data_IF_014427390273
#
_entry.id   IF_014427390273
#
_cell.length_a   1.000
_cell.length_b   1.000
_cell.length_c   1.000
_cell.angle_alpha   90.00
_cell.angle_beta   90.00
_cell.angle_gamma   90.00
#
_symmetry.space_group_name_H-M   'P 1'
#
loop_
_entity.id
_entity.type
_entity.pdbx_description
1 polymer ?
#
# COMPACT_ATOMS: atom_id res chain seq x y z
N UNK A 1 -4.28 -17.34 -26.39
CA UNK A 1 -5.47 -17.26 -25.50
C UNK A 1 -4.68 -16.61 -24.22
N UNK A 2 -5.16 -15.05 -24.10
CA UNK A 2 -4.41 -14.53 -23.27
C UNK A 2 -5.11 -14.92 -21.68
N UNK A 3 -4.15 -15.73 -20.94
CA UNK A 3 -4.20 -15.83 -19.73
C UNK A 3 -4.86 -14.94 -19.08
N UNK A 4 -6.00 -14.07 -18.71
CA UNK A 4 -6.09 -13.24 -18.04
C UNK A 4 -5.14 -12.92 -17.03
N UNK A 5 -4.32 -11.76 -16.76
CA UNK A 5 -3.11 -11.35 -16.21
C UNK A 5 -4.08 -10.18 -15.04
N UNK A 6 -3.67 -11.55 -13.64
CA UNK A 6 -4.67 -10.70 -13.05
C UNK A 6 -3.69 -9.70 -12.48
N UNK A 7 -4.23 -8.24 -12.66
CA UNK A 7 -3.77 -7.67 -12.10
C UNK A 7 -3.82 -7.37 -10.67
N UNK A 8 -2.46 -6.24 -9.87
CA UNK A 8 -2.29 -6.57 -8.28
C UNK A 8 -3.51 -6.00 -7.71
N UNK A 9 -4.60 -5.10 -7.86
CA UNK A 9 -5.97 -4.18 -8.22
C UNK A 9 -6.82 -5.54 -7.95
N UNK A 10 -7.02 -6.84 -8.59
CA UNK A 10 -7.60 -7.89 -8.92
C UNK A 10 -6.85 -8.66 -7.03
N UNK A 11 -6.41 -7.92 -6.57
CA UNK A 11 -6.15 -8.84 -5.14
C UNK A 11 -6.99 -8.86 -4.17
N UNK A 12 -7.95 -10.16 -3.98
CA UNK A 12 -8.92 -9.85 -2.87
C UNK A 12 -8.20 -9.08 -2.01
N UNK A 13 -8.54 -7.96 -0.64
CA UNK A 13 -8.86 -7.84 0.52
C UNK A 13 -8.73 -8.68 1.60
N UNK A 14 -7.97 -9.54 1.76
CA UNK A 14 -7.56 -10.69 2.66
C UNK A 14 -9.16 -10.74 3.84
N UNK A 15 -9.18 -11.62 3.75
CA UNK A 15 -10.78 -11.55 5.13
C UNK A 15 -12.23 -11.18 4.40
N UNK A 16 -12.44 -10.58 3.30
CA UNK A 16 -13.35 -10.05 3.01
C UNK A 16 -14.49 -10.56 1.78
N UNK A 17 -14.89 -12.20 2.45
CA UNK A 17 -16.04 -13.01 2.37
C UNK A 17 -17.31 -12.50 2.30
N UNK A 18 -18.02 -11.86 1.61
CA UNK A 18 -19.51 -11.92 1.92
C UNK A 18 -20.54 -12.73 1.02
N UNK A 19 -20.56 -13.93 2.70
CA UNK A 19 -22.14 -14.31 2.05
C UNK A 19 -22.52 -15.11 3.28
N UNK A 20 -23.29 -15.06 3.89
CA UNK A 20 -23.71 -15.54 5.04
C UNK A 20 -24.53 -14.55 6.02
N UNK A 21 -25.79 -15.51 6.71
CA UNK A 21 -27.15 -14.86 7.33
C UNK A 21 -26.45 -15.09 8.77
N UNK A 22 -25.95 -15.94 8.91
CA UNK A 22 -26.04 -16.35 10.44
C UNK A 22 -25.04 -15.04 11.63
N UNK A 23 -25.42 -15.01 12.40
CA UNK A 23 -25.15 -14.06 13.77
C UNK A 23 -23.47 -13.57 13.91
N UNK A 24 -22.59 -15.19 13.74
CA UNK A 24 -21.39 -14.34 13.35
C UNK A 24 -21.15 -13.35 12.09
N UNK A 25 -21.53 -13.82 11.28
CA UNK A 25 -21.35 -13.35 9.77
C UNK A 25 -22.08 -11.46 9.55
N UNK A 26 -23.27 -11.66 10.65
CA UNK A 26 -23.67 -10.04 11.02
C UNK A 26 -22.70 -9.33 11.74
N UNK A 27 -21.87 -9.81 12.55
CA UNK A 27 -20.97 -9.46 13.69
C UNK A 27 -19.58 -9.49 13.00
N UNK A 28 -19.43 -10.13 11.92
CA UNK A 28 -18.25 -9.69 10.96
C UNK A 28 -18.35 -8.74 10.16
N UNK A 29 -19.61 -7.96 9.37
CA UNK A 29 -19.70 -7.27 8.87
C UNK A 29 -20.04 -5.75 9.50
N UNK A 30 -20.24 -5.94 10.81
CA UNK A 30 -20.35 -4.84 11.71
C UNK A 30 -19.42 -4.44 12.07
N UNK A 31 -18.52 -5.22 12.50
CA UNK A 31 -16.83 -4.86 12.39
C UNK A 31 -16.43 -4.27 11.45
N UNK A 32 -16.49 -4.91 10.17
CA UNK A 32 -15.87 -4.36 8.90
C UNK A 32 -16.52 -3.16 8.32
N UNK A 33 -17.58 -2.08 8.62
CA UNK A 33 -18.19 -1.33 8.54
C UNK A 33 -17.77 -0.23 9.55
N UNK A 34 -17.19 -0.93 10.61
CA UNK A 34 -16.83 0.10 11.64
C UNK A 34 -15.81 0.56 11.41
N UNK A 35 -14.52 -0.45 10.94
CA UNK A 35 -13.11 0.10 10.21
C UNK A 35 -13.04 0.42 8.90
N UNK A 36 -13.88 0.27 7.93
CA UNK A 36 -14.10 0.94 6.93
C UNK A 36 -14.08 2.78 7.50
N UNK A 37 -15.61 3.32 7.84
CA UNK A 37 -15.71 4.44 8.40
C UNK A 37 -14.62 4.49 9.28
N UNK A 38 -13.64 4.17 10.45
CA UNK A 38 -12.70 4.46 11.22
C UNK A 38 -11.84 5.00 9.84
N UNK A 39 -11.57 3.88 8.83
CA UNK A 39 -10.20 4.66 8.06
C UNK A 39 -10.65 5.61 7.29
N UNK A 40 -11.71 6.12 6.90
CA UNK A 40 -12.38 7.51 6.46
C UNK A 40 -12.23 8.13 6.96
N UNK A 41 -12.61 8.49 8.38
CA UNK A 41 -12.70 9.62 9.49
C UNK A 41 -10.93 9.75 9.71
N UNK A 42 -10.34 9.08 9.83
CA UNK A 42 -8.93 8.96 9.90
C UNK A 42 -7.48 9.46 8.98
N UNK A 43 -8.83 8.88 7.61
CA UNK A 43 -7.90 9.84 5.96
C UNK A 43 -8.13 11.47 5.90
N UNK A 44 -8.95 11.48 6.56
CA UNK A 44 -10.35 13.03 6.33
C UNK A 44 -9.04 13.93 7.41
N UNK A 45 -9.25 13.45 8.61
CA UNK A 45 -9.01 14.09 9.81
C UNK A 45 -7.95 14.03 10.73
N UNK A 46 -7.19 12.81 10.06
CA UNK A 46 -6.11 12.08 10.79
C UNK A 46 -6.32 11.40 12.24
N UNK A 47 -5.56 10.92 12.74
CA UNK A 47 -5.82 10.09 14.24
C UNK A 47 -6.34 11.19 15.41
N UNK A 48 -5.17 12.16 15.67
CA UNK A 48 -5.22 12.99 16.84
C UNK A 48 -6.74 13.67 16.68
N UNK A 49 -7.12 14.44 15.19
CA UNK A 49 -8.50 15.36 15.63
C UNK A 49 -9.88 13.92 15.38
N UNK A 50 -9.57 12.94 15.15
CA UNK A 50 -10.79 11.83 14.77
C UNK A 50 -10.96 11.65 16.48
N UNK A 51 -12.32 11.55 16.80
CA UNK A 51 -13.43 11.10 17.78
C UNK A 51 -13.70 9.57 17.41
N UNK A 52 -14.17 8.63 18.55
CA UNK A 52 -15.56 7.28 18.28
C UNK A 52 -16.80 7.65 17.87
N UNK A 53 -16.56 9.61 18.47
CA UNK A 53 -18.17 9.47 18.12
C UNK A 53 -18.30 10.34 16.26
N UNK A 54 -17.39 10.63 16.07
CA UNK A 54 -17.09 10.51 14.55
C UNK A 54 -17.14 9.24 14.10
N UNK A 55 -16.85 8.17 14.45
CA UNK A 55 -16.56 7.10 13.27
C UNK A 55 -18.25 6.66 13.30
N UNK A 56 -18.79 6.79 14.67
CA UNK A 56 -19.77 6.26 14.91
C UNK A 56 -20.90 7.06 14.12
N UNK A 57 -20.78 8.39 13.82
CA UNK A 57 -21.83 9.13 13.28
C UNK A 57 -21.71 8.61 11.43
N UNK A 58 -20.51 8.42 11.47
CA UNK A 58 -19.91 8.06 9.90
C UNK A 58 -20.80 6.76 9.53
N UNK A 59 -20.73 5.94 10.76
CA UNK A 59 -20.65 4.28 10.52
C UNK A 59 -22.44 4.07 10.95
N UNK A 60 -23.40 4.54 11.39
CA UNK A 60 -24.91 4.81 11.71
C UNK A 60 -24.98 3.27 11.94
N UNK A 61 -23.97 2.79 12.94
CA UNK A 61 -23.75 2.01 13.68
C UNK A 61 -24.57 2.40 15.26
N UNK A 62 -24.82 1.45 15.99
CA UNK A 62 -25.42 2.17 17.79
C UNK A 62 -23.87 1.85 18.55
N UNK A 63 -24.11 2.56 19.62
CA UNK A 63 -23.02 2.84 20.24
C UNK A 63 -22.52 1.57 21.23
N UNK A 64 -23.16 0.90 21.36
CA UNK A 64 -23.46 -0.36 22.05
C UNK A 64 -22.75 -1.75 21.10
N UNK A 65 -23.13 -1.47 19.74
CA UNK A 65 -21.96 -2.55 18.72
C UNK A 65 -21.01 -2.04 18.06
N UNK A 66 -20.66 -0.41 18.24
CA UNK A 66 -18.71 0.12 18.41
C UNK A 66 -18.21 -0.73 19.72
N UNK A 67 -18.77 0.29 20.90
CA UNK A 67 -17.85 -0.88 22.26
C UNK A 67 -17.86 -2.35 22.19
N UNK A 68 -19.01 -3.43 21.33
CA UNK A 68 -18.95 -4.13 21.45
C UNK A 68 -17.56 -4.99 20.84
N UNK A 69 -17.17 -4.22 19.87
CA UNK A 69 -16.09 -4.65 18.89
C UNK A 69 -14.70 -4.08 19.29
N UNK A 70 -14.90 -2.54 19.68
CA UNK A 70 -13.46 -1.72 19.54
C UNK A 70 -13.94 -1.19 21.37
N UNK A 71 -12.97 -1.36 21.61
CA UNK A 71 -12.59 -0.72 23.53
C UNK A 71 -12.26 0.71 23.63
N UNK A 72 -11.67 1.70 22.45
CA UNK A 72 -10.76 2.51 21.99
C UNK A 72 -10.80 3.10 20.41
N UNK A 73 -10.38 4.10 20.48
CA UNK A 73 -10.04 4.66 19.01
C UNK A 73 -8.57 3.80 18.72
N UNK A 74 -7.67 3.82 19.80
CA UNK A 74 -6.21 3.81 19.74
C UNK A 74 -6.57 1.74 19.40
N UNK A 75 -7.26 1.03 19.72
CA UNK A 75 -7.48 0.21 19.51
C UNK A 75 -8.04 -0.05 17.81
N UNK A 76 -9.22 0.57 17.21
CA UNK A 76 -9.44 0.86 16.13
C UNK A 76 -8.26 1.10 15.50
N UNK A 77 -7.27 2.18 15.33
CA UNK A 77 -6.51 2.47 14.40
C UNK A 77 -5.44 1.47 14.66
N UNK A 78 -4.95 0.47 15.79
CA UNK A 78 -4.32 -0.99 15.86
C UNK A 78 -4.14 -1.89 14.54
N UNK A 79 -5.69 -1.97 14.36
CA UNK A 79 -6.33 -3.11 13.75
C UNK A 79 -6.33 -2.58 12.41
N UNK A 80 -6.28 -1.25 12.22
CA UNK A 80 -6.36 -0.78 10.75
C UNK A 80 -4.97 -1.15 10.14
N UNK A 81 -3.85 -0.69 11.45
CA UNK A 81 -2.48 -0.42 10.73
C UNK A 81 -2.09 -2.48 10.51
N UNK A 82 -2.58 -3.51 11.82
CA UNK A 82 -2.57 -4.51 11.21
C UNK A 82 -2.97 -5.04 9.89
N UNK A 83 -4.36 -4.94 9.66
CA UNK A 83 -4.92 -4.98 8.13
C UNK A 83 -4.13 -4.41 6.67
N UNK A 84 -3.14 -3.02 7.29
CA UNK A 84 -2.41 -2.58 6.42
C UNK A 84 -1.56 -3.50 6.46
N UNK A 85 -0.34 -3.98 6.93
CA UNK A 85 0.33 -5.11 7.33
C UNK A 85 0.14 -6.63 6.59
N UNK A 86 -0.60 -6.99 6.97
CA UNK A 86 -1.35 -8.22 6.70
C UNK A 86 -1.20 -8.61 5.29
N UNK A 87 -2.23 -7.07 4.73
CA UNK A 87 -2.16 -7.15 3.23
C UNK A 87 -1.69 -7.06 2.53
N UNK A 88 0.03 -6.78 2.96
CA UNK A 88 0.96 -6.17 1.97
C UNK A 88 1.74 -7.89 1.99
N UNK A 89 1.80 -8.45 2.90
CA UNK A 89 2.38 -9.85 2.94
C UNK A 89 1.00 -10.63 1.64
N UNK A 90 -0.12 -10.80 1.51
CA UNK A 90 -0.95 -11.16 0.21
C UNK A 90 -0.27 -10.29 -1.30
N UNK A 91 0.10 -9.49 -0.95
CA UNK A 91 -0.13 -8.65 -1.96
C UNK A 91 1.40 -9.22 -2.58
N UNK A 92 2.58 -9.04 -2.03
CA UNK A 92 3.93 -9.25 -1.96
C UNK A 92 4.14 -10.84 -2.35
N UNK A 93 3.18 -11.88 -1.67
CA UNK A 93 2.84 -13.69 -2.35
C UNK A 93 2.63 -13.65 -4.09
N UNK A 94 1.74 -12.53 -4.41
CA UNK A 94 0.71 -12.50 -5.83
C UNK A 94 1.78 -12.34 -6.57
N UNK A 95 3.14 -11.08 -6.59
CA UNK A 95 3.87 -10.82 -7.40
C UNK A 95 5.08 -11.62 -7.29
N UNK A 96 5.43 -12.33 -6.43
CA UNK A 96 6.16 -13.69 -6.30
C UNK A 96 6.33 -14.22 -7.05
N UNK A 97 4.53 -15.22 -7.26
CA UNK A 97 4.16 -15.85 -8.38
C UNK A 97 4.88 -15.71 -9.71
N UNK A 98 4.65 -14.40 -10.49
CA UNK A 98 4.70 -13.86 -11.50
C UNK A 98 6.41 -14.13 -11.82
N UNK A 99 7.10 -14.85 -10.98
CA UNK A 99 8.74 -15.13 -11.75
C UNK A 99 9.30 -13.54 -12.60
N UNK A 100 8.97 -12.36 -12.10
CA UNK A 100 9.61 -11.58 -11.82
C UNK A 100 11.41 -11.20 -11.54
N UNK A 101 11.96 -10.20 -12.63
CA UNK A 101 13.50 -10.47 -12.16
C UNK A 101 13.10 -9.39 -10.95
N UNK A 102 14.17 -9.32 -10.14
CA UNK A 102 14.25 -8.30 -8.84
C UNK A 102 14.15 -7.05 -9.08
N UNK A 103 14.63 -6.54 -10.12
CA UNK A 103 14.06 -4.96 -10.00
C UNK A 103 12.63 -4.76 -10.82
N UNK A 104 12.35 -5.64 -11.42
CA UNK A 104 10.82 -5.60 -12.18
C UNK A 104 9.94 -5.75 -11.22
N UNK A 105 10.22 -6.83 -10.16
CA UNK A 105 9.59 -7.36 -8.98
C UNK A 105 9.25 -5.75 -7.71
N UNK A 106 10.46 -5.22 -8.04
CA UNK A 106 10.46 -3.88 -7.03
C UNK A 106 9.73 -2.48 -7.71
N UNK A 107 9.74 -2.87 -9.20
CA UNK A 107 8.76 -1.91 -9.27
C UNK A 107 7.39 -2.02 -9.76
N UNK A 108 6.96 -3.11 -9.84
CA UNK A 108 5.44 -3.75 -9.76
C UNK A 108 5.46 -3.69 -7.88
N UNK A 109 5.88 -3.99 -6.87
CA UNK A 109 5.84 -3.81 -5.85
C UNK A 109 5.18 -2.00 -5.75
N UNK A 110 6.31 -1.51 -5.99
CA UNK A 110 6.01 -0.18 -5.95
C UNK A 110 4.69 0.66 -6.29
N UNK A 111 4.23 0.40 -7.51
CA UNK A 111 2.90 0.32 -8.04
C UNK A 111 1.86 0.05 -7.66
N UNK A 112 2.03 -1.10 -6.62
CA UNK A 112 1.13 -1.30 -6.10
C UNK A 112 0.92 -0.75 -4.83
N UNK A 113 2.08 -0.67 -3.89
CA UNK A 113 1.84 0.38 -3.06
C UNK A 113 1.47 1.76 -3.30
N UNK A 114 1.54 2.49 -4.51
CA UNK A 114 1.16 3.66 -5.28
C UNK A 114 -0.35 3.37 -5.20
N UNK A 115 -1.25 2.57 -6.02
CA UNK A 115 -2.55 2.00 -6.16
C UNK A 115 -3.34 2.17 -5.25
N UNK A 116 -2.27 1.06 -3.91
CA UNK A 116 -3.43 0.68 -2.60
C UNK A 116 -3.26 2.60 -1.89
N UNK A 117 -2.25 2.94 -1.96
CA UNK A 117 -2.27 4.27 -1.37
C UNK A 117 -3.52 5.40 -1.89
N UNK A 118 -3.26 4.94 -3.23
CA UNK A 118 -4.36 6.01 -4.05
C UNK A 118 -5.60 5.21 -3.90
N UNK A 119 -5.86 4.20 -3.51
CA UNK A 119 -7.41 3.94 -3.81
C UNK A 119 -7.93 3.29 -2.75
N UNK A 120 -7.12 2.80 -2.08
CA UNK A 120 -7.40 2.18 -1.18
C UNK A 120 -7.65 2.63 0.59
N UNK A 121 -8.98 2.72 1.11
CA UNK A 121 -9.16 3.93 2.31
C UNK A 121 -8.35 3.18 3.02
N UNK A 122 -8.52 1.95 3.64
CA UNK A 122 -8.05 1.11 4.52
C UNK A 122 -6.53 1.24 4.67
N UNK A 123 -6.01 1.77 3.75
CA UNK A 123 -4.30 1.43 3.63
C UNK A 123 -4.48 3.16 3.67
N UNK A 124 -4.90 4.51 3.25
CA UNK A 124 -4.27 5.78 3.34
C UNK A 124 -4.65 5.68 5.08
N UNK A 125 -6.42 5.64 5.75
CA UNK A 125 -6.22 5.95 7.12
C UNK A 125 -5.62 5.50 8.41
N UNK A 126 -5.26 3.61 7.72
CA UNK A 126 -4.26 3.30 8.49
C UNK A 126 -2.74 3.82 8.77
N UNK A 127 -2.58 4.45 7.28
CA UNK A 127 -1.25 5.13 7.05
C UNK A 127 -1.52 6.45 7.93
N UNK A 128 -2.29 7.00 7.59
CA UNK A 128 -2.38 8.55 8.17
C UNK A 128 -2.64 8.15 9.78
N UNK A 129 -2.99 7.42 9.99
CA UNK A 129 -3.79 7.34 11.62
C UNK A 129 -1.81 6.79 12.13
N UNK A 130 -1.22 6.14 11.78
CA UNK A 130 0.13 5.72 12.08
C UNK A 130 1.31 7.11 12.20
N UNK A 131 1.13 7.90 10.78
CA UNK A 131 1.69 9.33 10.84
C UNK A 131 1.61 10.17 11.74
N UNK A 132 -0.23 9.98 12.03
CA UNK A 132 0.06 11.36 12.64
C UNK A 132 -0.11 11.46 14.43
N UNK A 133 0.54 10.26 15.06
CA UNK A 133 0.50 10.44 16.24
C UNK A 133 1.39 9.63 17.03
N UNK A 134 1.96 10.69 18.18
CA UNK A 134 3.24 9.89 18.45
C UNK A 134 3.39 8.68 19.32
N UNK A 135 2.24 8.00 19.79
CA UNK A 135 1.80 6.80 20.29
C UNK A 135 2.34 5.43 19.48
N UNK A 136 2.38 5.99 18.13
CA UNK A 136 2.29 5.57 17.24
C UNK A 136 3.50 4.68 16.77
N UNK A 137 4.47 6.06 17.09
CA UNK A 137 5.68 6.07 16.55
C UNK A 137 6.54 4.93 16.13
N UNK A 138 7.22 4.35 17.08
CA UNK A 138 7.39 2.75 17.17
C UNK A 138 6.78 1.90 15.73
N UNK A 139 5.90 2.07 15.79
CA UNK A 139 5.03 1.23 14.81
C UNK A 139 5.75 1.73 13.32
N UNK A 140 5.45 3.04 13.18
CA UNK A 140 6.08 3.63 11.89
C UNK A 140 7.75 3.09 11.79
N UNK A 141 8.53 3.56 12.82
CA UNK A 141 9.50 3.43 12.49
C UNK A 141 9.75 1.81 12.39
N UNK A 142 9.11 0.55 13.06
CA UNK A 142 9.35 -0.86 12.64
C UNK A 142 8.79 -0.95 11.02
N UNK A 143 7.56 -0.27 10.54
CA UNK A 143 6.84 -0.16 9.10
C UNK A 143 8.34 0.11 8.38
N UNK A 144 8.59 1.54 7.86
CA UNK A 144 9.46 1.92 7.54
C UNK A 144 10.75 1.22 7.21
N UNK A 145 11.23 0.93 8.33
CA UNK A 145 12.62 0.20 8.75
C UNK A 145 12.28 -1.60 8.06
N UNK A 146 11.29 -2.05 7.87
CA UNK A 146 10.95 -2.91 7.26
C UNK A 146 10.81 -3.15 5.51
N UNK A 147 10.23 -1.91 5.20
CA UNK A 147 10.07 -1.80 3.90
C UNK A 147 11.56 -1.37 3.39
N UNK A 148 12.29 -0.64 3.86
CA UNK A 148 13.30 -0.79 3.50
C UNK A 148 14.50 -1.57 3.13
N UNK A 149 14.41 -2.39 4.60
CA UNK A 149 15.09 -3.68 4.75
C UNK A 149 14.67 -4.71 3.41
N UNK A 150 13.62 -4.78 2.84
CA UNK A 150 12.88 -5.44 2.54
C UNK A 150 13.26 -4.71 0.58
N UNK A 151 13.22 -3.66 0.58
CA UNK A 151 13.85 -3.09 -0.56
C UNK A 151 15.35 -3.08 -1.07
N UNK A 152 16.06 -3.48 -0.03
CA UNK A 152 17.63 -3.68 0.07
C UNK A 152 17.71 -4.77 -0.52
N UNK A 153 16.94 -5.62 -0.16
CA UNK A 153 17.21 -7.15 0.35
C UNK A 153 17.10 -7.66 -1.43
N UNK A 154 16.01 -6.88 -2.69
CA UNK A 154 15.62 -7.45 -3.69
C UNK A 154 17.39 -6.79 -4.45
N UNK A 155 17.17 -5.40 -4.01
CA UNK A 155 18.32 -5.00 -4.78
C UNK A 155 20.11 -5.40 -4.78
N UNK A 156 20.16 -6.63 -3.40
CA UNK A 156 21.45 -7.15 -3.50
C UNK A 156 21.11 -8.33 -4.28
N UNK A 157 20.06 -9.13 -4.43
CA UNK A 157 19.66 -9.95 -4.83
C UNK A 157 19.90 -9.93 -6.40
N UNK A 158 19.33 -8.68 -6.80
CA UNK A 158 20.09 -7.85 -8.00
C UNK A 158 21.06 -7.51 -8.75
N UNK A 159 21.85 -7.61 -7.64
CA UNK A 159 23.16 -7.03 -7.88
C UNK A 159 23.70 -8.48 -8.24
N UNK A 160 23.72 -9.67 -6.97
CA UNK A 160 24.37 -10.71 -7.43
C UNK A 160 23.65 -11.70 -8.89
N UNK A 161 22.85 -11.00 -9.36
CA UNK A 161 22.40 -11.42 -10.33
C UNK A 161 22.65 -10.88 -11.78
N UNK A 162 24.18 -9.62 -11.44
CA UNK A 162 24.17 -8.58 -12.66
C UNK A 162 23.28 -7.95 -13.28
N UNK A 163 22.02 -7.31 -12.48
CA UNK A 163 21.28 -6.69 -13.11
C UNK A 163 21.50 -4.99 -12.97
N UNK A 164 22.24 -5.26 -11.62
CA UNK A 164 22.92 -3.66 -11.29
C UNK A 164 24.10 -3.09 -11.68
N UNK A 165 24.43 -2.38 -11.81
CA UNK A 165 25.70 -1.67 -11.90
C UNK A 165 26.24 -2.35 -10.43
N UNK A 166 28.10 -2.87 -11.20
CA UNK A 166 28.41 -3.25 -9.39
C UNK A 166 29.13 -2.37 -8.63
N UNK A 167 29.08 -0.88 -8.99
CA UNK A 167 29.00 0.50 -7.61
C UNK A 167 28.00 0.32 -7.43
N UNK A 168 26.73 -0.48 -7.31
CA UNK A 168 25.43 0.50 -6.82
C UNK A 168 25.62 0.09 -5.18
N UNK A 169 25.20 0.57 -4.41
CA UNK A 169 24.84 0.35 -2.99
C UNK A 169 22.98 0.39 -2.44
N UNK A 170 23.34 -1.20 -2.71
CA UNK A 170 21.61 -1.47 -2.29
C UNK A 170 20.91 -0.97 -1.00
N UNK A 171 21.62 -0.72 -0.23
CA UNK A 171 21.23 -0.15 1.04
C UNK A 171 21.12 1.52 0.73
N UNK A 172 21.52 2.16 0.34
CA UNK A 172 21.57 3.56 -0.49
C UNK A 172 20.49 3.82 -1.05
N UNK A 173 20.36 2.74 -2.17
CA UNK A 173 19.15 3.26 -3.11
C UNK A 173 18.09 2.86 -2.20
N UNK A 174 17.64 1.69 -1.53
CA UNK A 174 16.54 1.72 -0.64
C UNK A 174 16.19 2.54 -0.08
N UNK A 175 16.74 3.45 0.54
CA UNK A 175 16.71 4.24 1.41
C UNK A 175 16.01 5.79 0.65
N UNK A 176 16.84 6.37 -0.43
CA UNK A 176 16.34 7.00 -1.57
C UNK A 176 14.50 6.61 -2.34
N UNK A 177 14.28 5.38 -2.76
CA UNK A 177 13.35 4.78 -3.03
C UNK A 177 12.14 4.84 -1.62
N UNK A 178 12.35 4.58 -0.62
CA UNK A 178 11.72 4.74 0.63
C UNK A 178 11.00 5.84 0.88
N UNK A 179 12.12 6.97 0.46
CA UNK A 179 11.78 8.55 0.87
C UNK A 179 11.11 9.19 -0.17
N UNK A 180 11.38 8.46 -1.54
CA UNK A 180 10.69 9.51 -2.70
C UNK A 180 9.45 8.63 -2.20
N UNK A 181 9.12 7.46 -2.33
CA UNK A 181 7.32 7.25 -2.60
C UNK A 181 6.57 7.84 -1.28
N UNK A 182 7.65 7.78 -0.18
CA UNK A 182 7.14 8.90 1.48
C UNK A 182 6.77 10.03 0.97
N UNK A 183 7.88 10.67 0.67
CA UNK A 183 7.31 12.56 0.24
C UNK A 183 6.60 12.64 -1.08
N UNK A 184 6.36 12.14 -1.89
CA UNK A 184 5.55 12.62 -3.10
C UNK A 184 3.82 12.03 -2.47
N UNK A 185 3.53 11.33 -1.69
CA UNK A 185 2.63 10.74 -1.08
C UNK A 185 2.49 12.66 -0.37
N UNK A 186 3.45 12.81 0.57
CA UNK A 186 2.72 14.28 1.31
C UNK A 186 2.80 15.51 0.33
N UNK A 187 3.11 15.47 -1.07
CA UNK A 187 3.30 16.19 -1.92
C UNK A 187 2.15 16.08 -2.81
N UNK A 188 1.56 15.16 -2.68
CA UNK A 188 -0.03 14.88 -3.58
C UNK A 188 -0.93 15.85 -2.80
N UNK A 189 -0.72 15.98 -1.79
CA UNK A 189 -2.16 16.72 -1.06
C UNK A 189 -2.27 17.94 -1.24
N UNK A 190 -0.77 18.36 -1.35
CA UNK A 190 -0.27 19.78 -1.13
C UNK A 190 -0.26 21.09 -2.05
N UNK A 191 0.31 20.23 -3.52
CA UNK A 191 0.28 21.15 -4.35
C UNK A 191 -0.69 21.13 -5.42
N UNK A 192 -1.91 21.89 -5.79
CA UNK A 192 -2.52 21.63 -6.65
C UNK A 192 -1.93 21.64 -8.30
N UNK A 193 -2.54 21.26 -9.28
CA UNK A 193 -1.75 20.56 -10.80
C UNK A 193 -0.71 20.04 -10.76
N UNK A 194 0.00 19.21 -9.49
CA UNK A 194 0.97 18.43 -9.31
C UNK A 194 0.48 16.96 -10.24
N UNK A 195 1.55 16.53 -10.79
CA UNK A 195 1.72 15.30 -11.65
C UNK A 195 1.04 13.94 -10.38
N UNK A 196 -0.09 13.29 -10.90
CA UNK A 196 -0.58 12.27 -9.76
C UNK A 196 0.72 11.76 -9.31
N UNK A 197 0.30 10.40 -7.85
CA UNK A 197 1.57 10.15 -7.20
C UNK A 197 2.29 8.64 -8.20
N UNK A 198 1.36 8.46 -9.06
CA UNK A 198 2.34 7.47 -9.85
C UNK A 198 2.68 7.92 -11.03
N UNK A 199 2.68 9.13 -11.23
CA UNK A 199 3.51 9.80 -12.44
C UNK A 199 5.00 10.40 -11.65
N UNK A 200 4.59 10.58 -10.13
CA UNK A 200 6.16 10.94 -9.54
C UNK A 200 7.00 9.67 -8.87
N UNK A 201 6.31 8.39 -9.15
CA UNK A 201 6.72 7.33 -8.66
C UNK A 201 7.66 6.81 -9.81
N UNK A 202 6.95 7.14 -11.14
CA UNK A 202 7.74 6.79 -12.46
C UNK A 202 9.00 7.29 -13.16
N UNK A 203 8.62 8.74 -12.66
CA UNK A 203 10.02 9.44 -12.82
C UNK A 203 10.61 9.38 -11.75
N UNK A 204 11.01 9.38 -10.36
CA UNK A 204 11.43 8.83 -9.49
C UNK A 204 12.81 7.56 -10.22
N UNK A 205 11.43 6.36 -10.60
CA UNK A 205 12.45 5.49 -11.53
C UNK A 205 13.22 5.41 -12.24
N UNK A 206 12.62 6.59 -13.71
CA UNK A 206 13.46 7.09 -14.60
C UNK A 206 14.65 7.46 -14.40
N UNK A 207 14.44 8.30 -13.24
CA UNK A 207 15.81 8.86 -12.64
C UNK A 207 16.59 8.12 -11.65
N UNK A 208 16.29 7.31 -11.32
CA UNK A 208 17.14 6.09 -10.52
C UNK A 208 17.85 4.83 -11.85
N UNK A 209 16.96 4.07 -12.08
CA UNK A 209 17.27 3.46 -13.07
C UNK A 209 18.62 3.04 -13.82
N UNK A 210 19.09 4.74 -14.77
CA UNK A 210 20.00 4.44 -15.53
C UNK A 210 20.71 4.63 -15.00
N UNK A 211 20.67 5.21 -13.56
CA UNK A 211 22.49 5.14 -12.51
C UNK A 211 22.72 3.84 -12.06
N UNK A 212 21.73 2.92 -11.82
CA UNK A 212 21.83 1.67 -10.89
C UNK A 212 22.31 0.41 -11.81
N UNK A 213 20.91 0.33 -13.06
CA UNK A 213 20.77 -1.38 -13.61
C UNK A 213 21.76 -1.01 -14.39
N UNK A 214 22.07 -2.37 -14.66
CA UNK A 214 22.66 -2.61 -16.00
C UNK A 214 22.28 -2.38 -17.36
N UNK A 215 23.65 -2.17 -18.06
CA UNK A 215 23.09 -1.32 -19.93
C UNK A 215 22.10 -2.77 -20.41
N UNK A 216 22.96 -4.21 -20.45
CA UNK A 216 21.95 -4.94 -20.45
C UNK A 216 20.05 -4.91 -19.66
N UNK A 217 20.34 -4.93 -18.52
CA UNK A 217 18.33 -4.99 -18.29
C UNK A 217 18.07 -3.54 -18.75
N UNK A 218 18.94 -2.54 -19.26
CA UNK A 218 18.52 -1.37 -19.40
C UNK A 218 17.76 -1.24 -20.79
N UNK A 219 18.41 -2.54 -21.70
CA UNK A 219 17.84 -2.13 -23.13
C UNK A 219 16.97 -3.40 -23.14
N UNK A 220 16.45 -4.46 -22.23
CA UNK A 220 15.58 -5.25 -22.33
C UNK A 220 14.34 -4.23 -21.76
N UNK A 221 14.53 -3.51 -20.92
CA UNK A 221 13.50 -2.69 -20.40
C UNK A 221 12.88 -1.82 -21.59
N UNK A 222 13.80 -1.25 -22.46
CA UNK A 222 13.84 -0.33 -23.70
C UNK A 222 12.54 -1.02 -24.85
N UNK A 223 12.69 -1.57 -24.89
CA UNK A 223 12.46 -2.97 -25.98
C UNK A 223 10.67 -3.84 -25.20
N UNK A 224 11.02 -4.14 -24.06
CA UNK A 224 9.31 -4.76 -23.66
C UNK A 224 8.81 -3.63 -23.03
N UNK A 225 9.43 -2.19 -22.62
CA UNK A 225 8.56 -1.34 -22.41
C UNK A 225 8.37 -1.76 -20.80
N UNK A 226 7.24 -0.74 -20.38
CA UNK A 226 6.80 -1.04 -18.70
C UNK A 226 5.45 -1.81 -19.04
N UNK A 227 5.94 -3.30 -19.98
CA UNK A 227 4.76 -4.14 -19.94
C UNK A 227 3.88 -4.55 -18.87
N UNK A 228 4.51 -4.47 -17.86
CA UNK A 228 3.76 -5.02 -16.67
C UNK A 228 3.45 -4.42 -15.29
N UNK A 229 3.13 -2.99 -15.90
CA UNK A 229 2.84 -1.74 -15.71
C UNK A 229 1.55 -1.18 -15.93
N UNK A 230 0.32 -1.41 -15.68
CA UNK A 230 -0.57 -0.97 -16.56
C UNK A 230 -1.40 -0.08 -15.62
N UNK A 231 -1.77 0.90 -16.03
CA UNK A 231 -2.19 2.11 -15.42
C UNK A 231 -3.58 1.62 -14.38
N UNK A 232 -3.56 2.51 -12.98
CA UNK A 232 -4.33 2.14 -12.16
C UNK A 232 -5.33 2.23 -12.59
N UNK A 233 -6.31 1.11 -12.13
CA UNK A 233 -8.01 1.25 -12.99
C UNK A 233 -8.41 1.69 -11.51
N UNK A 234 -9.31 2.73 -10.99
CA UNK A 234 -10.06 3.19 -9.81
C UNK A 234 -10.87 2.19 -9.97
N UNK A 235 -11.79 1.90 -11.01
CA UNK A 235 -13.01 1.00 -10.60
C UNK A 235 -12.83 -0.69 -10.15
N UNK A 236 -11.55 -0.87 -10.59
CA UNK A 236 -11.10 -1.96 -9.78
C UNK A 236 -11.34 -2.36 -8.67
N UNK A 237 -10.42 -1.46 -7.57
CA UNK A 237 -10.58 -1.02 -6.26
C UNK A 237 -12.28 -1.05 -5.80
N UNK A 238 -13.06 -0.76 -6.19
CA UNK A 238 -14.50 -0.37 -6.34
C UNK A 238 -14.69 -1.72 -6.21
N UNK A 239 -14.53 -2.78 -7.10
CA UNK A 239 -14.97 -3.92 -7.29
C UNK A 239 -15.11 -4.80 -6.43
N UNK A 240 -13.36 -4.74 -5.92
CA UNK A 240 -12.70 -5.30 -4.63
C UNK A 240 -13.46 -5.44 -3.80
N UNK A 241 -13.75 -4.25 -3.09
CA UNK A 241 -14.75 -3.75 -1.82
C UNK A 241 -16.37 -4.11 -1.68
N UNK A 242 -16.65 -4.83 -2.41
CA UNK A 242 -18.05 -4.98 -2.83
C UNK A 242 -18.80 -3.72 -2.64
N UNK A 243 -18.79 -2.77 -3.41
CA UNK A 243 -19.18 -1.05 -2.94
C UNK A 243 -20.64 -1.57 -3.96
#
# INVERSE_FOLDING_TARGET
MNAGVTTWWDIPVVGWSDSGSSPQQRGRTTRQALLIEAARVFDERGYDAASLSDILAASGRTKGALYFHFRSKQQLATVLMDEVVESWAVVRGMIAERGLDPLRTLLVETDAYVGRWTHDVIVRGGCRAMAGAAEFSDRQRAWYGHWAQSTAARLRTALEQGLLRPETQPDRVSRLVVAAASGHYAFAETIVGSPSYFERMTDTWLGILPVIASESWLAELRDSGWEHRPAPDPEAFARIRGA
#
